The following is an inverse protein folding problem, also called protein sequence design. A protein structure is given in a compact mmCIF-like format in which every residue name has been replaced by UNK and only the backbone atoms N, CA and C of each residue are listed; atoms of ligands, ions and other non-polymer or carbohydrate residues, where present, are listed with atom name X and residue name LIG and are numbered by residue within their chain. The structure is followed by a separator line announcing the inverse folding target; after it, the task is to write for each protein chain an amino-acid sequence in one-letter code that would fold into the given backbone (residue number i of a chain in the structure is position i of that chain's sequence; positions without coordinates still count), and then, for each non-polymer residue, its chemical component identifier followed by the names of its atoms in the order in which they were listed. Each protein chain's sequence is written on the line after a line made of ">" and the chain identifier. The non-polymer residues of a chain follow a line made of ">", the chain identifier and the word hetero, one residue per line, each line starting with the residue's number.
data_IF_393529441775
#
_entry.id   IF_393529441775
#
_cell.length_a   1.000
_cell.length_b   1.000
_cell.length_c   1.000
_cell.angle_alpha   90.00
_cell.angle_beta   90.00
_cell.angle_gamma   90.00
#
_symmetry.space_group_name_H-M   'P 1'
#
loop_
_entity.id
_entity.type
_entity.pdbx_description
1 polymer ?
#
# COMPACT_ATOMS: atom_id res chain seq x y z
N UNK A 1 25.63 9.14 -10.21
CA UNK A 1 24.46 9.47 -11.16
C UNK A 1 23.01 9.14 -10.70
N UNK A 2 21.74 9.63 -10.51
CA UNK A 2 20.39 8.64 -10.73
C UNK A 2 20.10 8.60 -11.66
N UNK A 3 19.98 7.09 -12.35
CA UNK A 3 19.35 6.32 -13.77
C UNK A 3 17.88 7.08 -13.67
N UNK A 4 17.88 7.57 -15.11
CA UNK A 4 16.64 8.44 -15.69
C UNK A 4 15.64 7.53 -15.15
N UNK A 5 15.61 6.38 -15.59
CA UNK A 5 14.37 5.71 -15.44
C UNK A 5 14.04 5.53 -13.52
N UNK A 6 14.58 5.54 -12.62
CA UNK A 6 14.49 6.07 -11.49
C UNK A 6 13.18 7.25 -11.59
N UNK A 7 14.17 8.24 -11.59
CA UNK A 7 13.92 9.79 -11.80
C UNK A 7 11.82 10.02 -12.76
N UNK A 8 11.61 8.67 -13.72
CA UNK A 8 10.74 8.81 -14.34
C UNK A 8 9.83 8.21 -13.67
N UNK A 9 10.36 6.85 -12.73
CA UNK A 9 9.15 6.49 -12.03
C UNK A 9 9.27 7.35 -10.81
N UNK A 10 9.33 7.88 -10.32
CA UNK A 10 9.20 9.05 -9.23
C UNK A 10 8.17 10.05 -9.21
N UNK A 11 8.43 10.72 -10.80
CA UNK A 11 7.25 11.50 -11.48
C UNK A 11 6.10 10.99 -11.69
N UNK A 12 5.95 9.40 -11.93
CA UNK A 12 5.02 8.79 -11.83
C UNK A 12 4.21 8.54 -10.74
N UNK A 13 4.75 8.71 -9.72
CA UNK A 13 4.15 8.53 -8.59
C UNK A 13 4.84 6.87 -8.23
N UNK A 14 5.54 6.35 -9.20
CA UNK A 14 5.77 4.80 -8.64
C UNK A 14 6.61 4.35 -7.48
N UNK A 15 5.70 4.57 -6.12
CA UNK A 15 6.27 4.35 -5.65
C UNK A 15 5.75 4.02 -3.86
N UNK A 16 6.72 3.11 -2.85
CA UNK A 16 5.66 3.08 -1.71
C UNK A 16 7.09 3.21 -0.71
N UNK A 17 6.59 3.71 0.49
CA UNK A 17 7.34 3.44 1.90
C UNK A 17 7.54 2.24 2.54
N UNK A 18 7.73 2.10 2.78
CA UNK A 18 8.54 0.90 4.29
C UNK A 18 9.59 1.04 5.21
N UNK A 19 9.41 0.59 6.47
CA UNK A 19 10.10 1.16 7.10
C UNK A 19 11.07 -1.01 7.26
N UNK A 20 12.30 -1.25 8.59
CA UNK A 20 12.57 -1.91 8.81
C UNK A 20 11.40 -2.77 9.57
N UNK A 21 11.66 -3.92 9.35
CA UNK A 21 12.70 -5.40 9.20
C UNK A 21 11.96 -5.09 7.48
N UNK A 22 11.10 -4.71 6.91
CA UNK A 22 10.85 -4.36 5.58
C UNK A 22 9.71 -5.14 5.01
N UNK A 23 8.71 -4.34 4.10
CA UNK A 23 7.96 -5.43 2.97
C UNK A 23 7.82 -4.63 1.82
N UNK A 24 7.69 -5.60 0.48
CA UNK A 24 7.16 -4.76 -0.50
C UNK A 24 5.47 -4.99 -0.40
N UNK A 25 5.06 -3.91 -0.81
CA UNK A 25 3.66 -3.08 -0.91
C UNK A 25 3.54 -3.25 -2.44
N UNK A 26 2.51 -3.50 -3.15
CA UNK A 26 2.02 -3.74 -4.41
C UNK A 26 0.22 -3.30 -4.50
N UNK A 27 -0.05 -2.45 -4.89
CA UNK A 27 -1.77 -2.61 -5.57
C UNK A 27 -1.65 -1.78 -6.56
N UNK A 28 -2.75 -2.52 -7.34
CA UNK A 28 -3.49 -2.30 -8.30
C UNK A 28 -4.99 -2.59 -8.43
N UNK A 29 -5.11 -1.53 -9.00
CA UNK A 29 -7.34 -1.34 -9.37
C UNK A 29 -7.13 -0.97 -10.67
N UNK A 30 -7.91 -2.20 -11.23
CA UNK A 30 -8.72 -2.27 -12.84
C UNK A 30 -6.74 -2.24 -13.64
N UNK A 31 -6.04 -2.74 -13.27
CA UNK A 31 -4.64 -2.86 -13.59
C UNK A 31 -3.87 -1.89 -13.56
N UNK A 32 -4.38 -0.76 -13.32
CA UNK A 32 -3.47 0.37 -12.87
C UNK A 32 -2.88 0.16 -11.19
N UNK A 33 -1.57 1.04 -11.53
CA UNK A 33 -0.67 0.87 -10.39
C UNK A 33 -0.36 2.41 -9.61
N UNK A 34 -0.24 2.86 -8.39
CA UNK A 34 -0.08 4.35 -8.28
C UNK A 34 0.92 5.09 -8.43
N UNK A 35 -0.49 6.09 -8.90
CA UNK A 35 0.62 7.54 -9.76
C UNK A 35 -0.29 7.28 -10.76
N UNK A 36 -0.79 6.45 -11.66
CA UNK A 36 -2.41 6.30 -12.47
C UNK A 36 -3.83 6.73 -11.83
N UNK A 37 -4.34 7.13 -13.22
CA UNK A 37 -6.06 7.67 -12.81
C UNK A 37 -6.88 6.50 -13.42
N UNK A 38 -7.52 5.69 -12.76
CA UNK A 38 -8.78 4.59 -13.41
C UNK A 38 -9.78 5.92 -13.26
N UNK A 39 -10.39 5.60 -14.63
CA UNK A 39 -11.83 6.43 -15.09
C UNK A 39 -13.01 5.18 -15.01
N UNK A 40 -13.65 5.60 -15.01
CA UNK A 40 -15.31 5.09 -15.19
C UNK A 40 -15.80 5.05 -13.72
N UNK A 41 -17.54 4.53 -13.45
CA UNK A 41 -18.10 4.26 -12.30
C UNK A 41 -18.32 2.87 -11.92
N UNK A 42 -19.10 3.07 -10.78
CA UNK A 42 -19.23 1.51 -10.23
C UNK A 42 -18.13 0.63 -9.31
N UNK A 43 -17.86 -0.36 -9.72
CA UNK A 43 -16.81 -1.59 -8.39
C UNK A 43 -16.19 -1.35 -9.14
N UNK A 44 -15.24 -1.39 -8.93
CA UNK A 44 -13.66 -1.25 -9.32
C UNK A 44 -12.81 -3.04 -9.22
N UNK A 45 -12.61 -3.76 -9.83
CA UNK A 45 -11.51 -4.68 -9.32
C UNK A 45 -9.97 -4.18 -8.81
N UNK A 46 -9.39 -4.55 -7.64
CA UNK A 46 -8.12 -4.35 -7.03
C UNK A 46 -7.35 -5.32 -6.74
N UNK A 47 -6.31 -5.58 -6.39
CA UNK A 47 -5.42 -7.00 -6.55
C UNK A 47 -4.14 -6.24 -5.07
N UNK A 48 -4.47 -6.45 -4.26
CA UNK A 48 -3.28 -5.75 -2.57
C UNK A 48 -2.36 -7.69 -3.10
N UNK A 49 -0.86 -6.99 -3.18
CA UNK A 49 0.09 -8.24 -2.91
C UNK A 49 1.31 -7.37 -2.01
N UNK A 50 1.76 -8.41 -1.20
CA UNK A 50 2.66 -8.30 -0.48
C UNK A 50 3.58 -8.89 -0.08
N UNK A 51 4.95 -9.08 0.02
CA UNK A 51 5.76 -9.83 0.55
C UNK A 51 6.83 -9.24 1.85
N UNK A 52 6.79 -9.54 2.93
CA UNK A 52 7.28 -9.15 4.38
C UNK A 52 8.34 -9.92 4.84
N UNK A 53 9.45 -9.32 5.10
CA UNK A 53 10.41 -9.78 6.35
C UNK A 53 9.65 -10.78 7.76
N UNK A 54 8.26 -9.75 7.88
CA UNK A 54 7.79 -10.67 9.07
C UNK A 54 6.53 -10.82 9.26
N UNK A 55 5.70 -11.72 9.56
CA UNK A 55 4.50 -11.89 9.76
C UNK A 55 3.70 -10.61 9.57
N UNK A 56 2.97 -11.15 8.25
CA UNK A 56 1.68 -9.91 7.91
C UNK A 56 0.47 -9.82 8.82
N UNK A 57 0.19 -8.86 9.93
CA UNK A 57 -0.99 -8.84 10.29
C UNK A 57 -2.06 -8.42 9.72
N UNK A 58 -2.37 -7.62 8.73
CA UNK A 58 -3.45 -7.61 7.84
C UNK A 58 -2.82 -6.12 6.47
N UNK A 59 -3.69 -6.04 5.78
CA UNK A 59 -3.62 -4.81 4.59
C UNK A 59 -5.14 -4.28 4.62
N UNK A 60 -4.88 -2.94 4.56
CA UNK A 60 -6.14 -2.17 5.08
C UNK A 60 -5.66 -1.40 3.54
N UNK A 61 -7.18 -1.37 2.73
CA UNK A 61 -6.94 -0.39 1.87
C UNK A 61 -7.86 0.75 2.35
N UNK A 62 -7.35 1.93 1.66
CA UNK A 62 -7.68 3.47 2.75
C UNK A 62 -7.87 3.93 1.49
N UNK A 63 -9.21 4.64 1.29
CA UNK A 63 -9.97 5.62 0.24
C UNK A 63 -10.05 6.77 0.99
N UNK A 64 -9.55 7.91 0.69
CA UNK A 64 -10.25 9.37 1.27
C UNK A 64 -10.26 9.43 2.69
N UNK A 65 -8.67 8.52 3.15
CA UNK A 65 -9.12 8.41 4.42
C UNK A 65 -9.51 7.40 5.67
N UNK A 66 -10.55 7.53 4.98
CA UNK A 66 -11.25 5.54 5.37
C UNK A 66 -10.46 4.10 4.80
N UNK A 67 -10.91 3.68 6.17
CA UNK A 67 -10.32 1.87 5.59
C UNK A 67 -11.77 1.43 4.97
N UNK A 68 -11.69 1.01 4.02
CA UNK A 68 -12.94 0.75 3.04
C UNK A 68 -12.61 -1.15 2.34
N UNK A 69 -11.67 -1.32 2.80
CA UNK A 69 -11.17 -3.35 2.68
C UNK A 69 -10.27 -3.11 3.82
N UNK A 70 -10.42 -4.57 4.70
CA UNK A 70 -9.48 -5.24 4.72
C UNK A 70 -8.84 -6.74 5.00
N UNK A 71 -7.57 -6.92 4.69
CA UNK A 71 -7.42 -8.33 4.30
C UNK A 71 -6.93 -8.88 5.41
N UNK A 72 -6.91 -9.55 6.11
CA UNK A 72 -6.22 -10.57 7.45
C UNK A 72 -5.00 -11.23 6.48
N UNK A 73 -4.04 -10.94 7.64
CA UNK A 73 -2.28 -11.69 6.77
C UNK A 73 -2.63 -12.98 7.76
N UNK A 74 -3.38 -13.65 8.44
CA UNK A 74 -3.07 -14.54 8.98
C UNK A 74 -1.58 -15.25 9.48
N UNK A 75 -1.06 -14.01 9.93
CA UNK A 75 1.10 -14.32 9.64
C UNK A 75 1.65 -14.81 8.66
N UNK A 76 0.55 -14.98 7.84
CA UNK A 76 1.59 -14.69 6.09
C UNK A 76 2.87 -14.03 5.89
N UNK A 77 3.95 -14.39 5.18
CA UNK A 77 4.85 -13.65 4.94
C UNK A 77 4.54 -12.89 3.24
N UNK A 78 4.25 -14.13 2.96
CA UNK A 78 3.49 -13.88 1.64
C UNK A 78 1.93 -13.52 1.19
N UNK A 79 1.79 -12.72 0.47
CA UNK A 79 -0.04 -12.46 0.51
C UNK A 79 -0.41 -12.12 -0.99
N UNK A 80 -1.69 -12.50 -1.74
CA UNK A 80 -1.87 -12.12 -2.81
C UNK A 80 -3.53 -11.85 -2.49
N UNK A 81 -4.23 -11.28 -3.07
CA UNK A 81 -5.73 -10.94 -2.52
C UNK A 81 -6.30 -10.25 -3.59
N UNK A 82 -7.37 -10.92 -4.68
CA UNK A 82 -8.35 -9.52 -5.00
C UNK A 82 -9.41 -9.34 -4.76
N UNK A 83 -10.30 -8.13 -4.50
CA UNK A 83 -11.29 -8.09 -3.71
C UNK A 83 -11.67 -7.00 -4.98
N UNK A 84 -12.97 -6.19 -4.73
CA UNK A 84 -13.42 -5.26 -5.30
C UNK A 84 -13.79 -4.23 -4.20
N UNK A 85 -13.86 -2.73 -4.56
CA UNK A 85 -14.12 -1.49 -4.06
C UNK A 85 -15.02 -0.76 -4.63
N UNK A 86 -16.25 0.12 -4.05
CA UNK A 86 -16.80 0.54 -4.23
C UNK A 86 -15.78 2.32 -4.74
N UNK A 87 -16.24 2.63 -6.39
CA UNK A 87 -15.31 3.97 -6.32
C UNK A 87 -16.03 5.29 -5.69
N UNK A 88 -17.34 5.39 -5.24
CA UNK A 88 -17.85 6.24 -4.89
C UNK A 88 -17.51 7.52 -4.95
N UNK A 89 -17.80 8.84 -4.40
CA UNK A 89 -17.18 10.02 -4.47
C UNK A 89 -15.29 9.71 -4.53
N UNK A 90 -14.92 8.76 -4.65
CA UNK A 90 -13.26 8.46 -3.81
C UNK A 90 -12.47 9.14 -5.35
N UNK A 91 -11.75 10.25 -4.57
CA UNK A 91 -10.58 10.99 -5.25
C UNK A 91 -9.33 9.70 -5.50
N UNK A 92 -8.77 8.95 -4.27
CA UNK A 92 -7.59 8.09 -4.54
C UNK A 92 -8.08 7.12 -3.19
N UNK A 93 -7.38 5.84 -3.75
CA UNK A 93 -7.19 4.89 -2.98
C UNK A 93 -5.62 4.40 -3.30
N UNK A 94 -5.09 4.29 -1.56
CA UNK A 94 -3.76 3.33 -1.22
C UNK A 94 -3.96 2.04 -0.33
N UNK A 95 -2.58 1.41 -0.35
CA UNK A 95 -2.84 0.46 0.76
C UNK A 95 -1.93 0.49 1.77
N UNK A 96 -2.17 0.13 3.13
CA UNK A 96 -1.50 0.17 4.11
C UNK A 96 -1.30 -1.44 4.60
N UNK A 97 0.08 -1.72 5.28
CA UNK A 97 0.10 -3.07 5.20
C UNK A 97 0.69 -3.27 6.80
N UNK A 98 -0.06 -3.85 7.60
CA UNK A 98 0.20 -3.63 9.35
C UNK A 98 1.47 -5.07 9.47
N UNK A 99 2.43 -5.35 10.57
CA UNK A 99 3.15 -6.61 11.13
C UNK A 99 3.17 -6.08 12.62
N UNK A 100 2.94 -6.72 13.55
CA UNK A 100 3.23 -6.91 14.56
C UNK A 100 4.98 -7.33 14.55
N UNK A 101 5.87 -6.25 14.24
CA UNK A 101 7.31 -6.10 14.43
C UNK A 101 7.96 -5.39 15.42
N UNK A 102 8.67 -6.37 16.36
CA UNK A 102 9.05 -5.51 17.03
C UNK A 102 10.02 -3.91 17.12
N UNK A 103 9.87 -2.78 17.31
CA UNK A 103 10.71 -1.54 16.72
C UNK A 103 12.49 -2.18 17.31
N UNK A 104 13.05 -2.33 16.79
CA UNK A 104 14.44 -2.11 17.38
C UNK A 104 15.05 -0.71 17.69
N UNK A 105 15.64 -0.95 18.90
CA UNK A 105 15.91 0.32 19.51
C UNK A 105 16.69 1.55 19.65
N UNK A 106 17.50 0.77 17.87
CA UNK A 106 18.28 1.07 17.12
C UNK A 106 17.98 2.33 15.85
N UNK A 107 16.59 2.17 15.44
CA UNK A 107 15.68 2.72 14.82
C UNK A 107 15.98 4.11 15.24
N UNK A 108 16.94 5.03 13.60
CA UNK A 108 16.86 6.69 13.60
C UNK A 108 15.53 7.48 13.77
N UNK A 109 14.58 6.59 13.41
CA UNK A 109 12.86 6.82 12.59
C UNK A 109 11.74 6.83 13.97
N UNK A 110 11.80 7.36 14.98
CA UNK A 110 10.93 7.19 15.93
C UNK A 110 9.21 8.26 15.58
N UNK A 111 9.35 8.08 14.77
CA UNK A 111 7.36 8.47 13.65
C UNK A 111 6.64 8.25 14.11
N UNK A 112 5.26 9.23 13.66
CA UNK A 112 3.77 8.85 14.21
C UNK A 112 3.42 7.75 13.71
N UNK A 113 4.32 7.17 11.93
CA UNK A 113 3.80 5.98 11.59
C UNK A 113 4.66 4.46 12.55
N UNK A 114 4.95 4.72 12.81
CA UNK A 114 5.58 3.90 14.16
C UNK A 114 5.02 3.16 15.22
N UNK A 115 4.07 4.25 16.02
CA UNK A 115 3.07 4.05 16.92
C UNK A 115 1.82 3.29 16.02
N UNK A 116 1.71 3.78 14.41
CA UNK A 116 0.62 2.77 13.87
C UNK A 116 0.59 1.76 13.70
N UNK A 117 1.98 0.89 13.54
CA UNK A 117 2.10 -0.51 13.25
C UNK A 117 1.74 -0.70 11.86
N UNK A 118 1.86 0.56 10.95
CA UNK A 118 1.96 0.45 9.58
C UNK A 118 3.24 0.22 9.50
N UNK A 119 3.80 -1.37 8.55
CA UNK A 119 4.89 -1.58 8.07
C UNK A 119 5.34 -0.67 6.55
N UNK A 120 4.29 -1.03 5.71
CA UNK A 120 4.27 -0.17 4.06
C UNK A 120 3.52 0.58 4.26
N UNK A 121 3.42 1.32 3.03
CA UNK A 121 2.22 1.85 2.18
C UNK A 121 2.65 2.41 0.60
N UNK A 122 1.68 2.29 0.04
CA UNK A 122 1.80 2.95 -1.14
C UNK A 122 1.69 4.27 -1.63
N UNK A 123 1.82 5.18 -2.75
CA UNK A 123 1.12 5.98 -3.17
C UNK A 123 0.08 5.15 -3.24
N UNK A 124 -1.09 6.59 -3.86
CA UNK A 124 -2.45 6.09 -4.17
C UNK A 124 -2.74 6.25 -5.90
N UNK A 125 -3.31 5.29 -5.70
CA UNK A 125 -3.92 4.87 -6.90
C UNK A 125 -5.47 5.88 -7.55
N UNK A 126 -5.23 6.71 -8.81
CA UNK A 126 -6.45 8.10 -8.18
C UNK A 126 -7.81 7.75 -9.42
N UNK A 127 -8.78 7.90 -8.95
CA UNK A 127 -10.17 7.19 -9.08
C UNK A 127 -11.25 8.64 -9.84
N UNK A 128 -10.88 8.69 -10.83
CA UNK A 128 -11.57 10.05 -11.40
C UNK A 128 -12.99 9.73 -12.15
#
# INVERSE_FOLDING_TARGET
>A
ITPPAIIDALRRGRAFCTRAPGALLYLEVEGKMPGDTVRGGGRLEAEARAQSAVPIQRIDLVQRGCVVHSIDGQGRRELTERFTIDRGNGQWVLALLYADAPYPDNSHCGTPFDVSGVLAFTNPVYLQ
#
